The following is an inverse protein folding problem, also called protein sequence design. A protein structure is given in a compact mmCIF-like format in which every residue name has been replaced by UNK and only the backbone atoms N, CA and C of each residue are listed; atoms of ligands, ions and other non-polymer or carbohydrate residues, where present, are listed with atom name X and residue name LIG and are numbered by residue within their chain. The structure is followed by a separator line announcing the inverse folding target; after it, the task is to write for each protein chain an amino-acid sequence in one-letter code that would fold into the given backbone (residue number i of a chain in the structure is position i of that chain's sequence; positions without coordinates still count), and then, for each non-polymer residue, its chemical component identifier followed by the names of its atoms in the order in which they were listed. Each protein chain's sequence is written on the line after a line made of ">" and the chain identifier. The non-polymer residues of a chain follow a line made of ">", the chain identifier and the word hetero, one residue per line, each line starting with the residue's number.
data_IF_823289972829
#
_entry.id   IF_823289972829
#
_cell.length_a   1.000
_cell.length_b   1.000
_cell.length_c   1.000
_cell.angle_alpha   90.00
_cell.angle_beta   90.00
_cell.angle_gamma   90.00
#
_symmetry.space_group_name_H-M   'P 1'
#
loop_
_entity.id
_entity.type
_entity.pdbx_description
1 polymer ?
#
# COMPACT_ATOMS: atom_id res chain seq x y z
N UNK A 1 20.23 25.10 18.76
CA UNK A 1 20.11 24.17 18.08
C UNK A 1 19.89 24.70 16.27
N UNK A 2 20.86 23.72 15.66
CA UNK A 2 20.69 23.96 14.36
C UNK A 2 20.92 22.98 13.73
N UNK A 3 20.59 21.82 13.70
CA UNK A 3 20.89 20.75 12.35
C UNK A 3 19.44 20.92 11.74
N UNK A 4 19.32 21.56 10.20
CA UNK A 4 18.59 21.18 9.10
C UNK A 4 19.22 21.22 8.20
N UNK A 5 19.15 19.45 7.93
CA UNK A 5 19.41 18.94 6.38
C UNK A 5 18.71 18.53 5.62
N UNK A 6 17.24 18.82 5.76
CA UNK A 6 15.93 18.43 5.10
C UNK A 6 14.87 17.58 5.76
N UNK A 7 14.18 17.91 6.27
CA UNK A 7 13.60 17.59 7.52
C UNK A 7 12.85 16.05 7.39
N UNK A 8 13.69 14.91 8.31
CA UNK A 8 12.77 13.90 8.67
C UNK A 8 14.13 13.71 10.26
N UNK A 9 13.60 14.79 11.16
CA UNK A 9 14.99 15.03 12.03
C UNK A 9 15.11 14.06 13.16
N UNK A 10 13.64 13.68 13.52
CA UNK A 10 13.76 12.53 14.62
C UNK A 10 14.14 11.36 13.90
N UNK A 11 14.14 10.88 13.03
CA UNK A 11 14.32 9.39 11.89
C UNK A 11 12.71 8.98 12.09
N UNK A 12 12.05 9.67 11.96
CA UNK A 12 10.49 8.98 11.89
C UNK A 12 10.37 7.75 11.26
N UNK A 13 10.67 8.16 9.50
CA UNK A 13 10.86 7.30 8.51
C UNK A 13 12.43 7.31 8.00
N UNK A 14 12.56 5.83 7.20
CA UNK A 14 13.23 5.77 5.96
C UNK A 14 13.30 6.79 5.33
N UNK A 15 14.75 7.23 4.79
CA UNK A 15 14.92 8.64 4.39
C UNK A 15 14.64 8.69 3.27
N UNK A 16 14.35 7.74 2.20
CA UNK A 16 14.27 8.13 0.49
C UNK A 16 13.17 9.26 0.02
N UNK A 17 12.00 8.86 0.99
CA UNK A 17 11.04 9.60 0.68
C UNK A 17 11.37 11.22 0.60
N UNK A 18 11.48 12.16 2.11
CA UNK A 18 12.15 13.46 2.41
C UNK A 18 13.28 13.50 1.66
N UNK A 19 14.13 12.92 1.18
CA UNK A 19 15.57 13.10 0.98
C UNK A 19 15.12 13.72 -0.47
N UNK A 20 14.19 12.91 -1.50
CA UNK A 20 13.91 12.73 -2.94
C UNK A 20 13.44 14.44 -3.15
N UNK A 21 12.07 14.56 -1.70
CA UNK A 21 11.11 15.61 -1.80
C UNK A 21 11.59 16.57 -1.27
N UNK A 22 12.48 16.62 -0.70
CA UNK A 22 13.37 18.11 -0.29
C UNK A 22 14.25 18.73 -1.28
N UNK A 23 14.30 18.40 -2.55
CA UNK A 23 15.09 19.53 -3.41
C UNK A 23 13.85 20.40 -3.93
N UNK A 24 12.56 20.25 -3.51
CA UNK A 24 11.69 21.09 -3.73
C UNK A 24 11.33 21.99 -2.34
N UNK A 25 12.25 22.07 -1.30
CA UNK A 25 11.87 23.02 0.12
C UNK A 25 12.85 24.11 -0.42
N UNK A 26 11.80 25.21 -0.21
CA UNK A 26 12.35 26.61 0.02
C UNK A 26 12.19 27.65 1.13
N UNK A 27 12.77 28.20 1.43
CA UNK A 27 12.18 29.29 2.42
C UNK A 27 11.07 29.49 2.95
N UNK A 28 10.15 29.61 1.56
CA UNK A 28 8.88 29.82 1.61
C UNK A 28 7.85 29.08 2.35
N UNK A 29 7.42 28.12 3.20
CA UNK A 29 6.70 26.83 3.42
C UNK A 29 5.35 26.62 2.35
N UNK A 30 4.46 27.71 2.22
CA UNK A 30 3.34 27.72 1.17
C UNK A 30 4.26 27.11 -0.10
N UNK A 31 5.29 27.74 -0.69
CA UNK A 31 5.50 27.48 -1.86
C UNK A 31 6.27 26.54 -2.31
N UNK A 32 6.99 25.84 -0.84
CA UNK A 32 7.85 24.42 -0.80
C UNK A 32 6.80 23.39 -1.08
N UNK A 33 5.21 23.40 0.01
CA UNK A 33 4.19 22.67 0.13
C UNK A 33 3.13 22.30 -1.49
N UNK A 34 3.35 23.51 -2.01
CA UNK A 34 2.64 23.41 -3.68
C UNK A 34 3.15 22.70 -4.25
N UNK A 35 4.56 22.97 -4.19
CA UNK A 35 5.77 22.15 -5.21
C UNK A 35 5.33 20.99 -5.09
N UNK A 36 5.72 20.58 -3.78
CA UNK A 36 6.18 19.29 -3.20
C UNK A 36 5.19 18.42 -3.90
N UNK A 37 3.91 19.00 -3.37
CA UNK A 37 2.53 18.15 -3.60
C UNK A 37 2.15 17.95 -5.31
N UNK A 38 2.84 18.80 -5.85
CA UNK A 38 3.00 18.71 -7.63
C UNK A 38 3.17 17.67 -7.78
N UNK A 39 4.76 18.09 -7.51
CA UNK A 39 5.71 16.96 -7.73
C UNK A 39 5.61 15.31 -7.90
N UNK A 40 4.50 15.35 -6.39
CA UNK A 40 4.62 14.16 -5.83
C UNK A 40 3.26 13.42 -6.51
N UNK A 41 2.22 14.24 -6.96
CA UNK A 41 0.94 14.33 -7.88
C UNK A 41 1.51 13.49 -8.94
N UNK A 42 2.22 14.31 -9.57
CA UNK A 42 2.68 14.25 -11.01
C UNK A 42 3.78 12.83 -11.22
N UNK A 43 4.67 12.47 -10.01
CA UNK A 43 4.89 11.22 -9.80
C UNK A 43 4.01 10.10 -9.24
N UNK A 44 3.17 9.91 -8.90
CA UNK A 44 2.69 9.22 -8.65
C UNK A 44 1.82 8.29 -9.55
N UNK A 45 1.10 9.46 -10.59
CA UNK A 45 0.60 9.39 -11.89
C UNK A 45 1.41 9.01 -12.81
N UNK A 46 2.44 9.10 -12.77
CA UNK A 46 3.58 8.75 -14.26
C UNK A 46 3.90 7.18 -13.63
N UNK A 47 4.73 6.34 -11.77
CA UNK A 47 4.51 5.54 -11.93
C UNK A 47 3.86 4.60 -11.96
N UNK A 48 1.85 4.93 -11.59
CA UNK A 48 0.59 4.30 -11.67
C UNK A 48 0.49 4.14 -12.96
N UNK A 49 1.25 5.12 -14.57
CA UNK A 49 0.66 4.96 -15.56
C UNK A 49 1.64 4.33 -16.21
N UNK A 50 2.97 4.24 -16.00
CA UNK A 50 3.74 3.35 -16.36
C UNK A 50 3.52 1.98 -15.94
N UNK A 51 3.50 1.69 -14.73
CA UNK A 51 3.10 0.50 -14.51
C UNK A 51 1.33 0.04 -15.14
N UNK A 52 0.36 0.68 -15.44
CA UNK A 52 -0.35 0.27 -16.20
C UNK A 52 -0.02 -0.27 -17.91
N UNK A 53 0.56 0.40 -18.32
CA UNK A 53 1.17 0.79 -19.91
C UNK A 53 2.16 -0.39 -19.91
N UNK A 54 2.82 -1.28 -18.48
CA UNK A 54 3.86 -2.02 -19.09
C UNK A 54 3.14 -3.26 -18.47
N UNK A 55 1.89 -3.79 -18.07
CA UNK A 55 0.98 -4.51 -17.30
C UNK A 55 0.31 -5.06 -19.27
N UNK A 56 0.50 -6.41 -18.86
CA UNK A 56 -0.46 -7.08 -20.19
C UNK A 56 -2.35 -6.56 -19.36
N UNK A 57 -2.49 -6.79 -20.69
CA UNK A 57 -4.17 -6.00 -21.27
C UNK A 57 -4.69 -6.88 -20.07
N UNK A 58 -4.60 -8.21 -19.81
CA UNK A 58 -5.53 -8.61 -19.10
C UNK A 58 -5.37 -8.74 -17.82
N UNK A 59 -4.52 -8.08 -16.56
CA UNK A 59 -3.86 -7.42 -15.75
C UNK A 59 -4.92 -5.66 -15.33
N UNK A 60 -4.55 -5.20 -16.55
CA UNK A 60 -5.33 -3.31 -16.43
C UNK A 60 -6.14 -2.84 -16.18
N UNK A 61 -7.46 -4.06 -16.04
CA UNK A 61 -8.24 -3.31 -15.02
C UNK A 61 -8.57 -3.76 -13.86
N UNK A 62 -7.73 -4.61 -13.49
CA UNK A 62 -7.56 -5.17 -11.62
C UNK A 62 -6.80 -4.23 -11.54
N UNK A 63 -6.25 -3.64 -11.84
CA UNK A 63 -5.42 -2.69 -11.47
C UNK A 63 -5.94 -0.99 -11.49
N UNK A 64 -6.46 -0.48 -12.42
CA UNK A 64 -7.13 0.68 -12.36
C UNK A 64 -8.06 0.17 -11.15
N UNK A 65 -9.27 -0.68 -11.03
CA UNK A 65 -9.96 -0.63 -9.96
C UNK A 65 -9.67 -0.86 -8.44
N UNK A 66 -8.30 -1.42 -8.49
CA UNK A 66 -7.79 -1.43 -7.23
C UNK A 66 -7.32 0.17 -6.97
N UNK A 67 -7.01 0.44 -7.96
CA UNK A 67 -6.16 1.89 -7.90
C UNK A 67 -7.13 3.23 -7.36
N UNK A 68 -8.45 2.85 -8.09
CA UNK A 68 -9.71 4.29 -8.55
C UNK A 68 -10.23 3.74 -6.57
N UNK A 69 -10.66 2.70 -6.36
CA UNK A 69 -11.57 2.39 -5.68
C UNK A 69 -10.79 2.35 -3.66
N UNK A 70 -9.12 2.48 -3.81
CA UNK A 70 -8.57 2.68 -3.08
C UNK A 70 -8.22 4.11 -2.92
N UNK A 71 -8.40 4.77 -3.72
CA UNK A 71 -8.04 6.26 -3.94
C UNK A 71 -8.84 7.31 -3.25
N UNK A 72 -10.50 7.10 -3.67
CA UNK A 72 -11.00 7.84 -3.18
C UNK A 72 -11.88 7.02 -1.42
N UNK A 73 -11.77 8.16 -0.48
CA UNK A 73 -10.93 9.69 -0.47
C UNK A 73 -9.36 9.88 0.33
N UNK A 74 -9.11 8.84 0.87
CA UNK A 74 -7.95 8.87 1.88
C UNK A 74 -6.77 8.86 0.58
N UNK A 75 -6.51 7.80 -0.09
CA UNK A 75 -5.18 7.79 -1.20
C UNK A 75 -5.16 9.00 -2.02
N UNK A 76 -7.06 9.69 -2.46
CA UNK A 76 -6.62 10.48 -3.28
C UNK A 76 -5.62 12.04 -2.77
N UNK A 77 -6.01 12.03 -1.41
CA UNK A 77 -5.61 13.24 -0.16
C UNK A 77 -3.76 12.27 0.06
N UNK A 78 -3.75 11.29 0.21
CA UNK A 78 -2.49 10.64 0.32
C UNK A 78 -1.17 11.25 -0.36
N UNK A 79 -1.94 10.45 -2.21
CA UNK A 79 -0.99 10.45 -3.40
C UNK A 79 -0.29 12.09 -3.15
N UNK A 80 -1.69 13.15 -3.33
CA UNK A 80 -1.23 14.18 -3.65
C UNK A 80 -0.92 15.39 -2.31
N UNK A 81 -0.04 14.89 -1.24
CA UNK A 81 0.25 15.27 -0.12
C UNK A 81 1.71 15.51 0.06
N UNK A 82 2.50 15.76 1.16
CA UNK A 82 3.79 15.49 1.60
C UNK A 82 4.10 14.63 2.77
N UNK A 83 3.05 13.40 2.57
CA UNK A 83 3.21 12.34 3.52
C UNK A 83 3.93 11.36 3.00
N UNK A 84 4.73 10.34 3.59
CA UNK A 84 5.89 9.17 3.12
C UNK A 84 4.61 8.13 2.66
N UNK A 85 3.40 7.84 3.31
CA UNK A 85 1.91 6.65 2.80
C UNK A 85 2.09 6.89 1.46
N UNK A 86 2.54 7.93 0.44
CA UNK A 86 2.09 8.16 -0.55
C UNK A 86 3.04 7.15 -1.37
N UNK A 87 4.16 7.03 -1.10
CA UNK A 87 5.02 6.23 -1.60
C UNK A 87 4.77 4.49 -1.30
N UNK A 88 4.51 4.34 -0.48
CA UNK A 88 3.98 3.39 0.60
C UNK A 88 2.54 2.58 -0.25
N UNK A 89 1.80 3.33 -0.95
CA UNK A 89 0.75 3.56 -1.54
C UNK A 89 1.17 2.88 -2.70
N UNK A 90 1.84 3.54 -3.52
CA UNK A 90 2.78 3.35 -4.76
C UNK A 90 2.90 1.83 -5.42
N UNK A 91 4.25 1.57 -3.89
CA UNK A 91 4.81 0.66 -3.62
C UNK A 91 3.76 -0.97 -3.64
N UNK A 92 2.20 -1.00 -2.79
CA UNK A 92 1.18 -1.80 -3.16
C UNK A 92 0.41 -1.69 -4.43
N UNK A 93 0.56 -0.55 -5.19
CA UNK A 93 -0.35 -0.86 -5.92
C UNK A 93 0.37 -1.12 -7.38
N UNK A 94 1.75 -1.31 -7.22
CA UNK A 94 3.12 -2.01 -8.28
C UNK A 94 3.63 -3.03 -7.97
N UNK A 95 4.33 -3.87 -6.78
CA UNK A 95 5.00 -4.90 -6.59
C UNK A 95 4.32 -5.95 -6.66
N UNK A 96 3.19 -6.65 -6.40
CA UNK A 96 2.79 -7.48 -6.10
C UNK A 96 2.13 -7.89 -8.17
N UNK A 97 1.62 -7.43 -8.42
CA UNK A 97 0.88 -6.93 -10.18
C UNK A 97 2.12 -7.19 -11.01
N UNK A 98 3.22 -6.45 -11.02
CA UNK A 98 4.72 -6.56 -11.27
C UNK A 98 4.94 -7.95 -11.47
N UNK A 99 5.23 -8.72 -9.78
CA UNK A 99 5.77 -10.01 -10.02
C UNK A 99 4.66 -10.84 -10.73
N UNK A 100 3.50 -10.63 -10.62
CA UNK A 100 2.64 -11.64 -10.97
C UNK A 100 2.54 -11.90 -12.62
N UNK A 101 2.87 -10.26 -13.18
CA UNK A 101 2.77 -9.85 -14.26
C UNK A 101 4.22 -10.54 -15.43
N UNK A 102 5.11 -10.82 -14.41
CA UNK A 102 6.68 -11.70 -15.06
C UNK A 102 6.16 -12.66 -15.00
N UNK A 103 5.61 -13.40 -14.66
CA UNK A 103 4.82 -14.61 -15.80
C UNK A 103 4.09 -15.09 -16.81
N UNK A 104 3.52 -13.67 -16.95
CA UNK A 104 2.75 -13.97 -17.83
C UNK A 104 3.25 -13.42 -19.35
N UNK A 105 4.55 -12.55 -19.22
CA UNK A 105 5.35 -11.92 -20.38
C UNK A 105 6.53 -12.52 -20.44
N UNK A 106 7.11 -12.01 -21.63
CA UNK A 106 8.28 -12.58 -21.76
C UNK A 106 9.23 -11.45 -22.26
N UNK A 107 10.56 -11.88 -22.71
CA UNK A 107 11.56 -10.16 -23.30
C UNK A 107 11.43 -9.29 -22.60
N UNK A 108 11.86 -8.26 -23.22
CA UNK A 108 12.28 -6.80 -22.39
C UNK A 108 10.86 -5.95 -21.40
N UNK A 109 10.06 -6.40 -22.13
CA UNK A 109 8.73 -6.49 -21.54
C UNK A 109 8.72 -6.56 -20.05
N UNK A 110 9.34 -8.56 -19.74
CA UNK A 110 9.28 -9.21 -18.44
C UNK A 110 10.51 -8.06 -17.23
N UNK A 111 11.42 -7.72 -18.21
CA UNK A 111 12.78 -7.05 -17.36
C UNK A 111 11.97 -5.66 -16.71
N UNK A 112 11.59 -5.00 -17.86
CA UNK A 112 11.12 -3.62 -16.97
C UNK A 112 10.15 -4.23 -15.99
N UNK A 113 9.13 -5.02 -16.03
CA UNK A 113 7.93 -5.34 -14.25
C UNK A 113 8.67 -6.31 -13.41
N UNK A 114 10.11 -6.51 -13.46
CA UNK A 114 10.89 -7.13 -12.65
C UNK A 114 11.77 -5.75 -11.86
N UNK A 115 12.14 -5.20 -12.99
CA UNK A 115 13.26 -3.47 -12.84
C UNK A 115 11.40 -2.80 -12.01
N UNK A 116 9.94 -2.69 -12.55
CA UNK A 116 9.18 -1.87 -11.62
C UNK A 116 9.03 -2.60 -10.57
N UNK A 117 9.14 -3.40 -10.05
CA UNK A 117 8.53 -4.64 -8.91
C UNK A 117 9.63 -4.01 -7.94
N UNK A 118 11.32 -4.05 -7.91
CA UNK A 118 11.99 -3.77 -7.30
C UNK A 118 11.95 -2.62 -7.10
N UNK A 119 11.85 -1.42 -8.29
CA UNK A 119 11.13 0.03 -7.89
C UNK A 119 10.24 0.36 -7.24
N UNK A 120 9.84 -0.13 -6.95
CA UNK A 120 8.09 -0.08 -6.19
C UNK A 120 8.61 -0.15 -4.90
N UNK A 121 9.13 -1.91 -4.82
CA UNK A 121 9.80 -1.51 -3.24
C UNK A 121 10.81 -1.12 -2.72
N UNK A 122 11.39 -0.25 -3.12
CA UNK A 122 12.59 0.94 -3.06
C UNK A 122 11.78 1.78 -2.58
N UNK A 123 10.53 2.18 -2.89
CA UNK A 123 9.91 3.68 -2.83
C UNK A 123 9.48 3.13 -1.49
N UNK A 124 8.61 1.89 -1.46
CA UNK A 124 7.55 1.77 -0.39
C UNK A 124 8.47 1.63 1.16
N UNK A 125 9.67 1.06 0.77
CA UNK A 125 10.80 0.68 2.08
C UNK A 125 11.12 1.47 2.37
N UNK A 126 11.50 2.74 1.24
CA UNK A 126 12.54 4.01 1.46
C UNK A 126 11.23 5.22 1.92
N UNK A 127 10.50 4.76 2.31
CA UNK A 127 9.55 5.88 2.53
C UNK A 127 9.05 5.46 4.19
N UNK A 128 8.83 4.02 4.37
CA UNK A 128 7.79 3.64 5.81
C UNK A 128 8.79 2.45 5.79
N UNK A 129 9.09 2.46 7.35
CA UNK A 129 9.35 0.82 7.51
C UNK A 129 8.44 -0.10 7.48
N UNK A 130 6.62 0.35 7.85
CA UNK A 130 5.67 -0.83 7.88
C UNK A 130 5.41 -1.41 6.13
N UNK A 131 5.94 -0.22 5.43
CA UNK A 131 6.29 -0.60 4.08
C UNK A 131 6.57 -1.50 3.53
N UNK A 132 7.70 -2.06 3.96
CA UNK A 132 9.21 -2.83 3.56
C UNK A 132 8.38 -4.57 3.99
N UNK A 133 7.81 -4.40 5.14
CA UNK A 133 6.30 -5.87 5.15
C UNK A 133 5.48 -5.51 3.86
N UNK A 134 4.91 -4.64 3.80
CA UNK A 134 3.76 -4.88 2.39
C UNK A 134 4.57 -5.17 1.00
N UNK A 135 5.49 -4.21 0.87
CA UNK A 135 6.54 -4.72 -0.28
C UNK A 135 6.69 -6.33 -0.48
N UNK A 136 7.41 -6.99 0.73
CA UNK A 136 7.28 -8.65 0.69
C UNK A 136 6.03 -9.45 0.67
N UNK A 137 5.28 -8.42 1.20
CA UNK A 137 3.58 -9.33 1.15
C UNK A 137 3.42 -8.96 -0.18
N UNK A 138 3.05 -8.17 -1.10
CA UNK A 138 2.96 -7.69 -2.12
C UNK A 138 3.76 -9.06 -3.50
N UNK A 139 4.94 -9.08 -3.45
CA UNK A 139 5.86 -9.61 -3.90
C UNK A 139 5.34 -11.10 -3.91
N UNK A 140 5.21 -11.41 -2.27
CA UNK A 140 5.04 -13.06 -2.12
C UNK A 140 3.67 -13.25 -2.90
N UNK A 141 2.70 -12.45 -2.41
CA UNK A 141 1.40 -12.78 -2.94
C UNK A 141 1.70 -12.88 -4.75
N UNK A 142 2.34 -12.05 -5.17
CA UNK A 142 2.18 -11.92 -6.77
C UNK A 142 3.24 -13.20 -7.62
N UNK A 143 4.06 -13.60 -6.48
CA UNK A 143 4.98 -15.15 -7.03
C UNK A 143 4.16 -15.96 -6.30
N UNK A 144 3.21 -16.19 -5.24
CA UNK A 144 2.01 -17.14 -5.06
C UNK A 144 1.05 -17.44 -6.21
N UNK A 145 0.47 -16.36 -7.13
CA UNK A 145 -0.43 -16.23 -8.00
C UNK A 145 0.13 -17.08 -8.90
N UNK A 146 1.49 -16.65 -9.43
CA UNK A 146 1.82 -16.84 -10.87
C UNK A 146 3.04 -18.38 -10.85
N UNK A 147 3.21 -18.58 -9.92
CA UNK A 147 4.01 -20.07 -9.51
C UNK A 147 3.47 -21.55 -9.64
N UNK A 148 3.48 -21.88 -11.32
CA UNK A 148 2.86 -23.06 -11.39
C UNK A 148 3.99 -24.27 -11.50
N UNK A 149 5.26 -24.00 -11.33
CA UNK A 149 6.08 -25.11 -11.11
C UNK A 149 7.68 -24.30 -10.42
N UNK A 150 8.53 -24.82 -10.55
CA UNK A 150 9.42 -24.78 -9.68
C UNK A 150 11.00 -23.61 -11.08
N UNK A 151 10.88 -23.89 -12.45
CA UNK A 151 11.64 -23.42 -13.49
C UNK A 151 11.12 -22.34 -13.99
N UNK A 152 9.85 -22.61 -14.30
CA UNK A 152 8.96 -20.90 -14.23
C UNK A 152 9.05 -19.64 -13.31
N UNK A 153 9.09 -20.34 -11.96
CA UNK A 153 9.25 -19.40 -11.03
C UNK A 153 11.02 -19.35 -10.41
N UNK A 154 11.66 -19.55 -10.87
CA UNK A 154 13.23 -19.34 -10.96
C UNK A 154 13.48 -17.62 -11.15
N UNK A 155 13.03 -16.86 -12.25
CA UNK A 155 13.42 -15.72 -12.41
C UNK A 155 12.66 -14.86 -11.61
N UNK A 156 11.46 -14.74 -11.17
CA UNK A 156 10.65 -14.00 -10.36
C UNK A 156 10.95 -14.11 -8.96
N UNK A 157 11.20 -15.53 -8.18
CA UNK A 157 11.77 -15.84 -7.28
C UNK A 157 13.27 -15.16 -7.10
N UNK A 158 13.87 -15.13 -7.76
CA UNK A 158 15.30 -14.08 -7.83
C UNK A 158 14.92 -12.46 -7.31
N UNK A 159 13.45 -12.10 -8.29
CA UNK A 159 13.38 -10.92 -8.10
C UNK A 159 12.59 -10.39 -6.24
N UNK A 160 11.90 -11.48 -6.19
CA UNK A 160 11.24 -11.78 -4.67
C UNK A 160 12.49 -11.59 -3.61
N UNK A 161 13.44 -12.72 -3.78
CA UNK A 161 15.06 -12.66 -3.47
C UNK A 161 15.38 -11.02 -3.05
N UNK A 162 15.46 -10.36 -4.32
CA UNK A 162 16.24 -8.78 -4.25
C UNK A 162 15.27 -8.32 -3.50
N UNK A 163 13.78 -7.74 -3.76
CA UNK A 163 12.95 -7.16 -3.31
C UNK A 163 12.77 -7.16 -1.48
N UNK A 164 13.48 -8.48 -1.32
CA UNK A 164 13.04 -8.90 0.41
C UNK A 164 14.47 -8.48 0.63
N UNK A 165 15.70 -8.47 0.54
CA UNK A 165 16.95 -7.68 0.87
C UNK A 165 16.72 -6.27 0.91
N UNK A 166 16.05 -5.68 -0.47
CA UNK A 166 16.37 -4.28 -0.13
C UNK A 166 15.14 -4.04 1.01
N UNK A 167 14.10 -4.50 1.04
CA UNK A 167 13.20 -4.36 2.23
C UNK A 167 13.40 -4.59 3.81
N UNK A 168 14.76 -5.65 3.47
CA UNK A 168 15.33 -5.60 5.14
C UNK A 168 16.61 -4.57 5.46
N UNK A 169 17.17 -4.47 4.06
CA UNK A 169 17.82 -3.03 4.35
C UNK A 169 17.65 -1.90 4.76
N UNK A 170 16.31 -1.06 4.03
CA UNK A 170 15.87 -0.35 4.82
C UNK A 170 14.92 -0.10 5.85
N UNK A 171 14.27 -2.04 6.31
CA UNK A 171 13.89 -1.88 7.74
C UNK A 171 15.08 -1.77 8.59
N UNK A 172 16.28 -2.40 8.66
CA UNK A 172 17.06 -2.32 9.61
C UNK A 172 17.92 -1.42 9.63
N UNK A 173 18.08 -0.40 8.44
CA UNK A 173 18.47 0.74 8.72
C UNK A 173 17.43 2.52 9.17
N UNK A 174 16.58 1.60 9.45
CA UNK A 174 15.27 2.70 9.85
C UNK A 174 15.93 2.86 11.28
N UNK A 175 15.39 4.60 11.75
CA UNK A 175 15.67 4.87 12.78
C UNK A 175 15.12 4.82 13.90
N UNK A 176 15.18 4.92 15.41
CA UNK A 176 14.51 4.58 16.44
C UNK A 176 13.05 5.41 16.30
N UNK A 177 12.93 6.42 15.67
CA UNK A 177 11.39 7.26 15.29
C UNK A 177 10.27 6.36 14.78
N UNK A 178 11.13 5.98 13.68
CA UNK A 178 10.72 4.72 12.90
C UNK A 178 10.08 3.58 13.60
N UNK A 179 10.70 2.75 14.79
CA UNK A 179 10.09 2.21 15.78
C UNK A 179 8.89 2.55 16.11
N UNK A 180 8.60 4.05 16.70
CA UNK A 180 7.51 4.45 17.30
C UNK A 180 6.64 4.63 15.87
N UNK A 181 6.66 4.95 14.74
CA UNK A 181 5.51 4.96 13.85
C UNK A 181 5.16 3.40 13.83
N UNK A 182 6.51 2.36 13.56
CA UNK A 182 5.69 1.74 13.05
C UNK A 182 5.11 0.74 14.55
N UNK A 183 4.66 1.76 15.62
CA UNK A 183 4.21 0.61 16.91
C UNK A 183 5.19 0.06 17.86
N UNK A 184 6.29 -0.13 17.53
CA UNK A 184 7.03 -1.16 18.14
C UNK A 184 8.03 -0.20 19.72
N UNK A 185 7.39 1.18 19.30
CA UNK A 185 7.96 1.75 21.08
C UNK A 185 6.81 1.81 21.93
N UNK A 186 6.89 0.90 23.31
CA UNK A 186 5.92 0.55 24.37
C UNK A 186 6.28 1.27 25.41
N UNK A 187 6.69 2.90 25.41
CA UNK A 187 6.71 3.95 26.25
C UNK A 187 4.86 4.00 27.18
N UNK A 188 3.93 3.52 26.36
CA UNK A 188 2.77 3.76 26.93
C UNK A 188 2.35 2.72 27.92
N UNK A 189 1.86 2.99 29.02
CA UNK A 189 1.32 1.74 30.29
C UNK A 189 0.42 0.89 29.20
N UNK A 190 1.23 -0.81 29.63
CA UNK A 190 0.60 -1.95 29.41
C UNK A 190 -1.17 -1.91 29.03
N UNK A 191 -1.98 -2.16 27.92
CA UNK A 191 -2.83 -2.37 27.53
C UNK A 191 -3.94 -3.29 28.42
N UNK A 192 -4.67 -3.51 28.94
CA UNK A 192 -5.56 -4.34 29.18
C UNK A 192 -5.83 -5.51 28.23
N UNK A 193 -6.24 -6.71 28.50
CA UNK A 193 -7.01 -7.31 27.72
C UNK A 193 -8.29 -7.33 27.25
N UNK A 194 -8.76 -6.33 27.91
CA UNK A 194 -10.21 -5.72 27.65
C UNK A 194 -9.63 -4.77 26.43
N UNK A 195 -8.91 -3.57 26.24
CA UNK A 195 -8.69 -2.88 25.07
C UNK A 195 -7.65 -3.74 24.10
N UNK A 196 -7.10 -5.28 23.98
CA UNK A 196 -6.54 -5.80 23.24
C UNK A 196 -8.29 -6.35 22.25
N UNK A 197 -9.14 -6.61 23.19
CA UNK A 197 -10.38 -7.56 22.55
C UNK A 197 -11.12 -6.13 22.06
N UNK A 198 -11.10 -5.04 22.31
CA UNK A 198 -11.89 -3.86 21.92
C UNK A 198 -10.94 -3.52 20.35
N UNK A 199 -9.84 -3.79 20.44
CA UNK A 199 -9.26 -3.35 19.20
C UNK A 199 -9.62 -4.15 18.14
N UNK A 200 -9.40 -5.90 18.40
CA UNK A 200 -9.73 -6.78 17.35
C UNK A 200 -11.15 -6.48 17.13
N UNK A 201 -11.87 -6.36 17.59
CA UNK A 201 -13.63 -5.76 17.44
C UNK A 201 -13.38 -4.39 16.13
N UNK A 202 -12.44 -3.56 16.71
CA UNK A 202 -12.49 -2.51 15.74
C UNK A 202 -12.16 -1.71 15.06
N UNK A 203 -11.00 -3.25 14.45
CA UNK A 203 -10.35 -2.94 13.14
C UNK A 203 -10.85 -2.49 12.17
N UNK A 204 -12.34 -2.97 11.68
CA UNK A 204 -13.19 -2.48 10.25
C UNK A 204 -13.31 -0.96 10.89
N UNK A 205 -13.43 -0.59 11.77
CA UNK A 205 -13.82 1.20 11.85
C UNK A 205 -11.94 1.84 11.06
N UNK A 206 -10.89 1.23 10.83
CA UNK A 206 -9.59 1.35 10.23
C UNK A 206 -9.89 1.51 8.51
N UNK A 207 -10.42 0.19 8.10
CA UNK A 207 -11.18 0.25 6.92
C UNK A 207 -12.37 1.24 6.46
N UNK A 208 -12.61 1.86 7.89
CA UNK A 208 -13.99 2.41 6.66
C UNK A 208 -13.28 3.68 6.91
N UNK A 209 -12.60 4.24 8.19
CA UNK A 209 -11.86 5.71 8.21
C UNK A 209 -10.98 5.73 6.79
N UNK A 210 -10.52 4.32 5.90
CA UNK A 210 -9.94 4.94 4.77
C UNK A 210 -10.77 4.89 3.79
N UNK A 211 -11.99 4.64 3.92
CA UNK A 211 -12.76 4.47 2.85
C UNK A 211 -13.57 6.31 3.08
N UNK A 212 -13.42 6.58 3.84
CA UNK A 212 -14.04 7.97 4.45
C UNK A 212 -14.90 8.33 5.40
N UNK A 213 -14.26 7.23 6.21
CA UNK A 213 -15.55 7.76 7.66
C UNK A 213 -14.80 7.92 8.65
N UNK A 214 -13.44 8.17 8.05
CA UNK A 214 -12.54 9.07 8.92
C UNK A 214 -12.44 10.47 8.62
N UNK A 215 -12.20 11.72 9.44
CA UNK A 215 -11.84 13.01 8.22
C UNK A 215 -10.26 13.13 7.77
N UNK A 216 -9.94 14.20 7.01
CA UNK A 216 -8.73 13.46 5.99
C UNK A 216 -8.11 14.84 6.53
N UNK A 217 -6.27 14.76 5.99
CA UNK A 217 -5.48 15.94 6.90
C UNK A 217 -4.81 14.97 8.26
N UNK A 218 -4.71 16.14 9.05
CA UNK A 218 -4.36 16.00 10.28
C UNK A 218 -5.90 15.85 11.58
N UNK A 219 -6.80 14.78 10.70
CA UNK A 219 -8.42 14.79 11.29
C UNK A 219 -9.56 16.47 11.38
N UNK A 220 -8.38 17.65 10.41
CA UNK A 220 -9.44 18.56 10.16
C UNK A 220 -10.40 18.86 8.91
N UNK A 221 -10.46 17.73 8.40
CA UNK A 221 -11.46 17.79 6.95
C UNK A 221 -12.37 16.82 7.03
N UNK A 222 -13.20 17.35 7.67
CA UNK A 222 -14.57 16.50 8.04
C UNK A 222 -15.09 15.86 6.53
N UNK A 223 -15.70 14.75 6.23
CA UNK A 223 -16.46 14.37 5.46
C UNK A 223 -17.60 13.91 5.45
N UNK A 224 -18.63 14.16 4.40
CA UNK A 224 -19.91 13.77 4.78
C UNK A 224 -20.32 12.05 4.71
N UNK A 225 -21.35 11.97 5.82
CA UNK A 225 -21.40 10.40 5.96
C UNK A 225 -21.50 9.85 4.21
N UNK A 226 -21.99 10.32 3.51
CA UNK A 226 -21.96 9.51 2.40
C UNK A 226 -20.70 9.31 1.43
N UNK A 227 -19.48 9.77 2.01
CA UNK A 227 -18.54 9.30 1.01
C UNK A 227 -18.00 7.95 1.79
N UNK A 228 -18.26 7.71 3.39
CA UNK A 228 -17.75 6.57 4.26
C UNK A 228 -18.77 5.43 3.56
N UNK A 229 -19.73 5.77 3.29
CA UNK A 229 -20.92 4.69 2.56
C UNK A 229 -21.03 4.16 1.50
N UNK A 230 -20.58 5.60 0.30
CA UNK A 230 -19.94 4.92 -0.87
C UNK A 230 -18.84 4.34 -0.94
N UNK A 231 -18.29 4.37 -0.63
CA UNK A 231 -16.55 3.86 -0.21
C UNK A 231 -16.27 2.11 0.28
N UNK A 232 -16.96 2.21 1.55
CA UNK A 232 -17.87 0.52 2.03
C UNK A 232 -18.28 -0.30 1.09
N UNK A 233 -19.54 0.25 0.72
CA UNK A 233 -20.06 -0.84 -0.18
C UNK A 233 -19.43 -0.50 -1.74
N UNK A 234 -18.79 0.11 -2.18
CA UNK A 234 -17.96 -0.36 -3.28
C UNK A 234 -16.92 -1.25 -3.45
N UNK A 235 -15.82 -0.87 -2.12
CA UNK A 235 -14.67 -1.90 -1.57
C UNK A 235 -15.30 -3.13 -1.35
N UNK A 236 -16.47 -3.58 -1.10
CA UNK A 236 -17.51 -4.49 -0.41
C UNK A 236 -17.78 -5.22 -1.76
N UNK A 237 -18.50 -4.80 -2.67
CA UNK A 237 -18.66 -4.85 -3.84
C UNK A 237 -18.40 -5.56 -4.73
N UNK A 238 -16.67 -5.32 -4.64
CA UNK A 238 -15.32 -5.40 -5.51
C UNK A 238 -14.58 -6.55 -4.78
N UNK A 239 -15.06 -7.09 -3.28
CA UNK A 239 -14.75 -8.19 -2.43
C UNK A 239 -15.72 -9.15 -2.86
N UNK A 240 -16.95 -9.13 -2.51
CA UNK A 240 -17.72 -10.18 -2.73
C UNK A 240 -17.83 -10.43 -4.40
N UNK A 241 -17.83 -9.78 -5.87
CA UNK A 241 -17.53 -10.00 -6.93
C UNK A 241 -16.20 -10.40 -7.38
N UNK A 242 -15.28 -10.17 -6.20
CA UNK A 242 -13.96 -11.14 -6.28
C UNK A 242 -13.83 -12.30 -5.71
N UNK A 243 -14.37 -12.65 -5.20
CA UNK A 243 -15.11 -13.96 -4.42
C UNK A 243 -15.20 -14.92 -5.33
N UNK A 244 -16.49 -14.60 -5.96
CA UNK A 244 -17.92 -15.56 -6.23
C UNK A 244 -16.96 -15.88 -7.47
N UNK A 245 -16.26 -15.86 -8.12
CA UNK A 245 -15.65 -16.07 -9.35
C UNK A 245 -14.03 -16.43 -9.08
N UNK A 246 -13.71 -16.53 -8.27
CA UNK A 246 -12.39 -16.78 -8.06
C UNK A 246 -11.65 -18.21 -8.28
N UNK A 247 -10.46 -18.09 -9.18
CA UNK A 247 -9.41 -19.20 -8.84
C UNK A 247 -9.15 -19.72 -7.48
N UNK A 248 -8.47 -21.05 -7.07
CA UNK A 248 -8.21 -21.55 -5.77
C UNK A 248 -7.18 -20.47 -5.46
N UNK A 249 -6.08 -20.37 -5.88
CA UNK A 249 -5.19 -19.72 -5.69
C UNK A 249 -5.36 -18.28 -5.41
N UNK A 250 -6.28 -17.41 -6.09
CA UNK A 250 -6.63 -15.92 -5.59
C UNK A 250 -7.22 -15.92 -4.53
N UNK A 251 -8.24 -16.90 -4.27
CA UNK A 251 -9.52 -16.98 -3.08
C UNK A 251 -8.09 -17.04 -2.06
N UNK A 252 -7.07 -18.05 -1.96
CA UNK A 252 -6.06 -17.76 -1.05
C UNK A 252 -5.41 -16.93 -0.63
N UNK A 253 -4.76 -16.39 -1.95
CA UNK A 253 -3.84 -14.75 -1.82
C UNK A 253 -5.01 -13.91 -1.23
N UNK A 254 -6.45 -13.83 -1.89
CA UNK A 254 -7.66 -12.81 -1.02
C UNK A 254 -7.39 -13.01 0.72
N UNK A 255 -7.29 -14.51 0.98
CA UNK A 255 -7.84 -14.67 2.37
C UNK A 255 -6.47 -14.07 3.30
N UNK A 256 -5.50 -14.30 2.58
CA UNK A 256 -3.71 -14.36 3.17
C UNK A 256 -4.29 -12.44 3.68
N UNK A 257 -4.62 -11.60 1.65
CA UNK A 257 -4.50 -10.27 2.26
C UNK A 257 -5.51 -9.69 2.96
N UNK A 258 -6.68 -10.42 3.40
CA UNK A 258 -7.93 -10.14 4.53
C UNK A 258 -7.54 -9.77 5.57
N UNK A 259 -6.41 -11.07 6.06
CA UNK A 259 -5.68 -11.73 7.34
C UNK A 259 -5.00 -10.28 7.68
N UNK A 260 -4.45 -10.13 6.46
CA UNK A 260 -3.38 -9.28 6.95
C UNK A 260 -3.82 -8.04 7.16
N UNK A 261 -4.94 -7.76 6.69
CA UNK A 261 -5.74 -6.29 6.65
C UNK A 261 -6.09 -6.11 8.00
N UNK A 262 -6.62 -7.19 8.85
CA UNK A 262 -7.44 -7.68 10.36
C UNK A 262 -6.18 -7.52 11.29
N UNK A 263 -5.26 -8.47 11.10
CA UNK A 263 -3.79 -8.83 12.09
C UNK A 263 -2.34 -8.08 11.95
N UNK A 264 -2.46 -6.89 10.79
CA UNK A 264 -1.43 -6.27 11.30
C UNK A 264 -1.80 -5.54 11.75
N UNK A 265 -2.83 -4.21 11.32
CA UNK A 265 -3.41 -3.54 12.61
C UNK A 265 -3.44 -4.02 14.03
N UNK A 266 -4.02 -4.76 14.01
CA UNK A 266 -3.98 -5.30 15.13
C UNK A 266 -2.85 -5.92 16.15
N UNK A 267 -1.67 -5.70 15.50
CA UNK A 267 -0.31 -6.19 16.15
C UNK A 267 0.61 -5.12 16.04
N UNK A 268 0.24 -4.06 15.31
CA UNK A 268 0.69 -2.98 15.61
C UNK A 268 0.43 -2.08 16.97
N UNK A 269 -1.21 -1.89 17.06
CA UNK A 269 -1.86 -1.35 18.53
C UNK A 269 -1.35 -2.47 19.38
N UNK A 270 -1.42 -3.34 19.27
CA UNK A 270 -0.57 -3.96 20.53
C UNK A 270 0.73 -3.88 20.66
N UNK A 271 1.45 -4.02 19.84
CA UNK A 271 2.90 -3.58 20.30
C UNK A 271 3.41 -2.06 20.63
N UNK A 272 2.05 -1.41 20.32
CA UNK A 272 1.89 0.39 20.96
C UNK A 272 1.31 0.55 22.12
N UNK A 273 0.51 -0.59 22.26
CA UNK A 273 -0.10 -0.55 23.61
C UNK A 273 -1.14 1.14 23.63
N UNK A 274 -1.92 0.67 22.49
CA UNK A 274 -2.51 1.89 22.01
C UNK A 274 -3.96 1.53 21.54
N UNK A 275 -4.96 2.15 21.33
CA UNK A 275 -6.57 1.35 20.87
C UNK A 275 -6.77 2.37 19.10
N UNK A 276 -7.54 1.39 18.80
CA UNK A 276 -8.36 2.14 17.45
C UNK A 276 -8.90 3.68 17.87
N UNK A 277 -7.98 4.49 16.63
CA UNK A 277 -8.41 6.33 17.29
C UNK A 277 -7.08 6.99 17.84
N UNK A 278 -5.90 6.31 18.05
CA UNK A 278 -4.89 6.93 18.57
C UNK A 278 -4.15 7.19 17.72
N UNK A 279 -3.20 5.98 18.07
CA UNK A 279 -1.89 6.18 16.86
C UNK A 279 -2.08 5.50 15.67
N UNK A 280 -2.42 4.43 15.52
CA UNK A 280 -2.60 3.87 14.38
C UNK A 280 -4.04 4.34 13.52
N UNK A 281 -3.86 5.22 12.38
CA UNK A 281 -4.59 5.63 11.46
C UNK A 281 -4.82 4.84 9.96
N UNK A 282 -5.67 4.89 9.51
CA UNK A 282 -6.45 4.51 8.48
C UNK A 282 -5.24 4.22 6.99
N UNK A 283 -4.25 5.51 6.96
CA UNK A 283 -3.56 5.23 6.12
C UNK A 283 -2.44 4.16 6.16
N UNK A 284 -2.58 3.76 7.13
CA UNK A 284 -1.47 2.55 7.69
C UNK A 284 -1.66 1.28 7.07
N UNK A 285 -2.73 1.08 7.05
CA UNK A 285 -3.79 -0.36 6.15
C UNK A 285 -4.03 -0.09 5.07
N UNK A 286 -4.33 1.24 4.09
CA UNK A 286 -4.72 1.37 3.08
C UNK A 286 -3.73 0.77 2.07
N UNK A 287 -1.78 0.57 1.92
CA UNK A 287 -1.44 -0.37 1.19
C UNK A 287 -2.13 -1.64 1.08
N UNK A 288 -2.39 -2.45 2.60
CA UNK A 288 -3.03 -4.14 2.20
C UNK A 288 -4.27 -3.75 1.55
N UNK A 289 -5.25 -2.87 1.73
CA UNK A 289 -6.32 -2.17 0.94
C UNK A 289 -6.34 -2.52 -0.17
N UNK A 290 -5.36 -1.36 -0.79
CA UNK A 290 -4.64 -1.56 -2.08
C UNK A 290 -4.49 -2.66 -2.77
N UNK A 291 -3.72 -3.75 -2.20
CA UNK A 291 -3.38 -5.02 -2.57
C UNK A 291 -4.38 -6.12 -2.57
N UNK A 292 -5.68 -5.68 -1.16
CA UNK A 292 -6.76 -6.68 -1.74
C UNK A 292 -7.50 -6.62 -2.51
N UNK A 293 -7.78 -5.40 -3.22
CA UNK A 293 -8.86 -5.31 -3.95
C UNK A 293 -8.14 -5.58 -5.47
N UNK A 294 -6.96 -5.17 -5.43
CA UNK A 294 -6.37 -5.57 -6.79
C UNK A 294 -6.08 -7.49 -7.25
N UNK A 295 -5.78 -7.72 -5.92
CA UNK A 295 -6.20 -9.29 -5.95
C UNK A 295 -7.90 -9.70 -5.95
N UNK A 296 -8.69 -9.31 -5.61
CA UNK A 296 -10.05 -9.62 -5.66
C UNK A 296 -10.65 -9.37 -6.99
N UNK A 297 -10.01 -8.03 -7.80
CA UNK A 297 -10.34 -7.45 -9.31
C UNK A 297 -9.41 -8.40 -10.38
N UNK A 298 -9.02 -9.20 -10.22
CA UNK A 298 -8.18 -10.29 -10.93
C UNK A 298 -9.22 -11.17 -11.77
N UNK A 299 -8.83 -11.13 -13.27
CA UNK A 299 -9.71 -11.54 -13.84
C UNK A 299 -9.53 -13.50 -14.01
N UNK A 300 -10.30 -14.27 -14.23
CA UNK A 300 -10.22 -15.70 -15.01
C UNK A 300 -9.70 -15.55 -16.16
N UNK A 301 -8.96 -16.23 -16.56
CA UNK A 301 -8.38 -16.90 -18.34
C UNK A 301 -9.81 -16.41 -19.21
N UNK A 302 -10.56 -16.78 -19.02
CA UNK A 302 -11.73 -16.61 -20.08
C UNK A 302 -13.05 -14.96 -19.89
N UNK A 303 -12.84 -14.58 -19.13
CA UNK A 303 -13.76 -13.47 -19.07
C UNK A 303 -13.74 -11.82 -19.70
N UNK A 304 -14.68 -11.57 -20.11
CA UNK A 304 -15.28 -9.93 -20.53
C UNK A 304 -15.73 -9.30 -19.49
N UNK A 305 -15.83 -9.24 -18.48
CA UNK A 305 -15.97 -9.33 -17.19
C UNK A 305 -16.22 -7.73 -16.73
N UNK A 306 -15.96 -6.88 -16.93
CA UNK A 306 -15.19 -5.66 -16.42
C UNK A 306 -15.54 -4.57 -17.80
N UNK A 307 -15.98 -5.34 -19.31
CA UNK A 307 -16.15 -4.45 -20.48
C UNK A 307 -17.97 -4.80 -20.35
N UNK A 308 -18.82 -4.18 -19.77
CA UNK A 308 -20.16 -4.08 -19.79
C UNK A 308 -20.44 -4.48 -20.88
N UNK A 309 -20.88 -5.92 -21.20
CA UNK A 309 -21.58 -6.69 -22.34
C UNK A 309 -22.64 -6.73 -21.96
N UNK A 310 -23.56 -6.18 -22.78
CA UNK A 310 -25.06 -6.42 -22.59
C UNK A 310 -25.39 -7.87 -22.50
N UNK A 311 -26.03 -8.44 -22.17
CA UNK A 311 -26.74 -9.73 -22.59
C UNK A 311 -27.91 -9.08 -23.63
#
# INVERSE_FOLDING_TARGET
>A
MTVVERANVDGLYPRLFYGALSIFASEDVQTSTLVIRLVNSLFTTLVLSATFFLLPRALRSAYVIAAVITAVPLGLFVYGSTNPSSWAMLSASTVWVCIYATFKTAGWRRNALAAFAVFGAVLGSGARADAAAYAVLGAALGLFLGMRGAKRALFPGVVFIVITAIAAAFYLTAGQGSAVVGGLDSSNSRLPLSGHLSNFLNIPDLWRGALGGWPLGWFDTPLPALVSFVGVVTFGAVLVVGFGRAFRRQTIALAIAIVAMWFVPFLLLARSNTVVGDLVQPRYILPLMVITAGVAALRPKNSNFWAGRAV
#
